data_IF_434428590130
#
_entry.id   IF_434428590130
#
_cell.length_a   1.000
_cell.length_b   1.000
_cell.length_c   1.000
_cell.angle_alpha   90.00
_cell.angle_beta   90.00
_cell.angle_gamma   90.00
#
_symmetry.space_group_name_H-M   'P 1'
#
loop_
_entity.id
_entity.type
_entity.pdbx_description
1 polymer ?
#
# COMPACT_ATOMS: atom_id res chain seq x y z
N UNK A 1 2.61 -30.04 24.53
CA UNK A 1 3.09 -29.94 22.87
C UNK A 1 3.14 -28.70 21.76
N UNK A 2 3.11 -27.69 22.92
CA UNK A 2 3.20 -26.15 21.38
C UNK A 2 4.70 -25.30 22.75
N UNK A 3 5.61 -25.95 23.25
CA UNK A 3 6.43 -25.20 23.37
C UNK A 3 7.84 -25.18 22.86
N UNK A 4 8.06 -26.09 22.67
CA UNK A 4 9.24 -27.04 21.37
C UNK A 4 9.62 -26.43 20.20
N UNK A 5 8.98 -25.32 19.57
CA UNK A 5 8.37 -24.90 18.37
C UNK A 5 9.06 -23.58 18.38
N UNK A 6 9.15 -22.38 18.89
CA UNK A 6 9.76 -21.19 19.01
C UNK A 6 10.96 -21.25 19.41
N UNK A 7 11.65 -22.02 19.85
CA UNK A 7 13.13 -22.13 20.30
C UNK A 7 13.76 -22.79 18.95
N UNK A 8 13.38 -23.67 18.08
CA UNK A 8 14.23 -23.61 16.86
C UNK A 8 13.60 -22.78 16.01
N UNK A 9 12.61 -21.61 15.64
CA UNK A 9 12.52 -21.12 15.17
C UNK A 9 13.97 -19.43 15.40
N UNK A 10 14.00 -19.11 16.77
CA UNK A 10 15.26 -18.41 16.77
C UNK A 10 16.82 -18.86 16.33
N UNK A 11 16.63 -20.20 16.74
CA UNK A 11 17.88 -20.81 15.86
C UNK A 11 18.24 -20.91 14.76
N UNK A 12 16.83 -21.35 14.10
CA UNK A 12 16.81 -21.14 12.75
C UNK A 12 16.79 -19.18 12.11
N UNK A 13 16.08 -18.15 12.56
CA UNK A 13 16.83 -17.28 12.19
C UNK A 13 17.92 -16.50 12.29
N UNK A 14 18.35 -17.24 13.39
CA UNK A 14 19.93 -16.78 13.55
C UNK A 14 21.07 -17.52 12.45
N UNK A 15 20.28 -18.75 11.60
CA UNK A 15 21.39 -19.34 10.32
C UNK A 15 20.73 -18.81 9.55
N UNK A 16 19.37 -18.49 9.13
CA UNK A 16 19.18 -17.84 7.96
C UNK A 16 19.51 -16.36 7.52
N UNK A 17 20.27 -15.59 8.75
CA UNK A 17 20.95 -14.15 8.25
C UNK A 17 22.32 -14.91 7.32
N UNK A 18 22.54 -15.58 7.94
CA UNK A 18 23.83 -16.37 7.06
C UNK A 18 23.99 -16.80 5.03
N UNK A 19 22.88 -16.95 4.49
CA UNK A 19 22.63 -16.60 3.45
C UNK A 19 22.05 -15.69 2.51
N UNK A 20 22.76 -14.32 2.79
CA UNK A 20 22.44 -13.35 1.69
C UNK A 20 23.64 -13.40 1.09
N UNK A 21 23.57 -14.11 0.03
CA UNK A 21 24.54 -14.22 -1.22
C UNK A 21 24.32 -12.85 -1.54
N UNK A 22 25.48 -12.05 -0.78
CA UNK A 22 26.08 -10.53 -1.95
C UNK A 22 27.92 -10.94 -1.98
N UNK A 23 27.75 -11.13 -3.31
CA UNK A 23 29.12 -11.51 -3.84
C UNK A 23 30.19 -10.92 -3.36
N UNK A 24 30.78 -11.54 -2.73
CA UNK A 24 32.46 -10.44 -2.95
C UNK A 24 32.84 -10.40 -4.59
N UNK A 25 32.79 -9.02 -4.54
CA UNK A 25 33.75 -8.29 -5.82
C UNK A 25 35.36 -8.56 -5.08
N UNK A 26 35.99 -9.37 -5.70
CA UNK A 26 37.38 -9.53 -5.45
C UNK A 26 38.55 -9.02 -6.35
N UNK A 27 38.55 -7.43 -5.43
CA UNK A 27 39.72 -7.04 -5.86
C UNK A 27 40.88 -7.71 -5.69
N UNK A 28 41.49 -8.61 -6.50
CA UNK A 28 42.66 -9.48 -6.47
C UNK A 28 44.11 -8.45 -6.40
N UNK A 29 44.20 -7.83 -5.58
CA UNK A 29 45.53 -6.73 -5.46
C UNK A 29 46.58 -7.57 -5.04
N UNK A 30 47.49 -7.93 -5.74
CA UNK A 30 48.95 -8.78 -5.18
C UNK A 30 49.26 -8.25 -4.38
N UNK A 31 49.54 -8.82 -3.51
CA UNK A 31 50.48 -8.49 -2.25
C UNK A 31 52.34 -8.40 -2.68
N UNK A 32 52.39 -6.95 -2.91
CA UNK A 32 54.05 -6.37 -3.06
C UNK A 32 54.39 -6.25 -1.45
N UNK A 33 55.68 -7.37 -1.40
CA UNK A 33 56.30 -7.39 -0.32
C UNK A 33 57.20 -6.17 -0.10
N UNK A 34 57.10 -5.35 0.68
CA UNK A 34 58.51 -4.27 0.34
C UNK A 34 59.38 -4.56 2.15
N UNK A 35 60.02 -4.96 1.97
CA UNK A 35 61.82 -5.24 2.39
C UNK A 35 61.67 -3.89 3.80
N UNK A 36 60.70 -3.77 4.85
CA UNK A 36 61.25 -2.71 5.78
C UNK A 36 60.65 -3.09 7.33
N UNK A 37 60.76 -3.78 8.47
CA UNK A 37 60.19 -4.16 9.01
C UNK A 37 59.30 -3.34 10.34
N UNK A 38 58.40 -2.80 9.67
CA UNK A 38 57.33 -2.32 10.41
C UNK A 38 55.94 -2.63 10.05
N UNK A 39 55.68 -3.56 10.59
CA UNK A 39 54.35 -4.08 10.55
C UNK A 39 53.32 -3.14 11.00
N UNK A 40 52.95 -2.32 9.84
CA UNK A 40 51.58 -1.07 9.87
C UNK A 40 50.22 -2.45 10.61
N UNK A 41 49.95 -2.20 11.26
CA UNK A 41 48.75 -3.14 11.80
C UNK A 41 47.36 -2.75 10.96
N UNK A 42 47.06 -3.67 9.71
CA UNK A 42 46.09 -4.04 9.09
C UNK A 42 44.86 -3.41 9.69
N UNK A 43 44.74 -2.12 9.74
CA UNK A 43 43.27 -1.47 10.60
C UNK A 43 42.19 -2.59 10.31
N UNK A 44 41.78 -3.15 10.96
CA UNK A 44 40.65 -4.42 10.38
C UNK A 44 39.62 -3.48 9.88
N UNK A 45 38.90 -3.41 9.13
CA UNK A 45 37.94 -2.60 8.35
C UNK A 45 36.32 -3.33 9.04
N UNK A 46 36.12 -1.96 10.12
CA UNK A 46 34.96 -2.64 10.98
C UNK A 46 33.69 -3.03 9.85
N UNK A 47 32.65 -4.19 10.06
CA UNK A 47 32.04 -4.79 9.68
C UNK A 47 30.70 -3.33 9.76
N UNK A 48 29.80 -3.02 8.52
CA UNK A 48 28.78 -1.60 9.29
C UNK A 48 27.53 -2.69 9.58
N UNK A 49 27.00 -2.24 10.65
CA UNK A 49 25.53 -2.89 11.42
C UNK A 49 24.36 -1.78 10.93
N UNK A 50 23.41 -1.69 10.11
CA UNK A 50 22.32 -0.94 10.02
C UNK A 50 21.33 -1.10 11.76
N UNK A 51 20.95 0.03 11.68
CA UNK A 51 20.09 -0.57 12.94
C UNK A 51 18.85 0.62 13.20
N UNK A 52 17.81 0.13 13.40
CA UNK A 52 17.00 1.31 13.05
C UNK A 52 16.66 2.18 14.65
N UNK A 53 16.36 3.40 13.77
CA UNK A 53 16.13 4.31 14.93
C UNK A 53 15.26 4.16 15.73
N UNK A 54 15.18 4.38 17.14
CA UNK A 54 14.24 4.45 18.30
C UNK A 54 14.34 2.43 18.58
N UNK A 55 15.15 1.84 18.01
CA UNK A 55 15.33 0.30 18.24
C UNK A 55 15.79 -0.05 19.37
N UNK A 56 16.27 -1.25 19.95
CA UNK A 56 17.46 -1.55 20.74
C UNK A 56 18.21 -2.62 20.41
N UNK A 57 19.99 -2.29 20.25
CA UNK A 57 20.29 -3.57 19.90
C UNK A 57 21.68 -4.18 21.29
N UNK A 58 22.10 -5.06 20.99
CA UNK A 58 23.28 -5.77 22.02
C UNK A 58 24.22 -6.18 21.16
N UNK A 59 25.53 -5.40 21.81
CA UNK A 59 26.43 -5.90 21.13
C UNK A 59 27.44 -6.56 21.24
N UNK A 60 28.06 -7.84 21.14
CA UNK A 60 28.90 -9.05 21.82
C UNK A 60 30.52 -8.35 21.36
N UNK A 61 31.06 -8.77 22.84
CA UNK A 61 32.19 -8.45 22.67
C UNK A 61 33.53 -10.25 22.55
N UNK A 62 33.61 -10.01 21.62
CA UNK A 62 34.06 -11.32 20.29
C UNK A 62 35.45 -11.17 20.87
N UNK A 63 36.60 -12.31 21.56
CA UNK A 63 36.57 -13.48 21.79
C UNK A 63 35.13 -13.34 22.81
N UNK A 64 33.95 -14.24 22.87
CA UNK A 64 33.02 -14.49 24.46
C UNK A 64 33.58 -14.31 25.33
N UNK A 65 34.25 -14.16 26.54
CA UNK A 65 34.74 -14.41 27.73
C UNK A 65 34.85 -16.31 27.76
N UNK A 66 36.05 -16.85 28.25
CA UNK A 66 35.88 -17.85 28.54
C UNK A 66 36.40 -18.46 29.68
N UNK A 67 35.30 -18.63 30.88
CA UNK A 67 35.71 -18.82 32.03
C UNK A 67 34.47 -17.46 33.34
N UNK A 68 34.70 -17.92 34.77
CA UNK A 68 33.70 -17.05 35.19
C UNK A 68 34.38 -16.09 35.99
N UNK A 69 35.93 -15.32 35.09
CA UNK A 69 36.55 -14.21 36.02
C UNK A 69 37.23 -13.91 34.24
N UNK A 70 36.00 -12.49 34.17
CA UNK A 70 37.03 -11.88 32.86
C UNK A 70 36.30 -10.35 33.08
N UNK A 71 37.15 -9.30 32.58
CA UNK A 71 36.25 -7.96 32.39
C UNK A 71 36.84 -7.21 31.19
N UNK A 72 36.04 -5.97 30.74
CA UNK A 72 36.56 -5.46 29.64
C UNK A 72 35.60 -4.40 29.51
N UNK A 73 36.29 -3.64 28.57
CA UNK A 73 35.63 -2.19 28.44
C UNK A 73 34.95 -1.77 27.27
N UNK A 74 34.21 -1.12 27.07
CA UNK A 74 33.59 -1.14 25.59
C UNK A 74 33.98 0.00 25.12
N UNK A 75 34.14 0.51 23.81
CA UNK A 75 34.85 2.05 23.41
C UNK A 75 33.90 2.66 22.23
N UNK A 76 33.55 3.58 22.18
CA UNK A 76 32.88 4.13 20.72
C UNK A 76 33.53 5.41 20.42
N UNK A 77 33.81 5.09 19.58
CA UNK A 77 35.20 6.37 18.45
C UNK A 77 36.38 6.21 19.58
N UNK A 78 36.68 5.43 20.24
CA UNK A 78 37.75 5.67 20.76
C UNK A 78 37.79 5.97 22.41
N UNK A 79 36.97 6.28 22.80
CA UNK A 79 36.19 6.91 23.91
C UNK A 79 35.44 5.38 24.98
N UNK A 80 35.99 5.41 26.01
CA UNK A 80 35.32 4.59 26.95
C UNK A 80 34.20 4.90 27.30
N UNK A 81 32.88 3.92 27.35
CA UNK A 81 31.53 4.22 27.47
C UNK A 81 30.70 3.08 28.46
N UNK A 82 31.26 1.84 28.20
CA UNK A 82 31.36 0.90 29.66
C UNK A 82 32.34 -0.33 29.91
N UNK A 83 32.15 -0.45 31.46
CA UNK A 83 32.75 -1.46 31.49
C UNK A 83 31.83 -3.19 32.04
N UNK A 84 32.47 -4.16 31.27
CA UNK A 84 31.30 -5.17 31.91
C UNK A 84 32.31 -6.28 32.00
N UNK A 85 31.32 -7.42 32.26
CA UNK A 85 32.38 -8.63 33.02
C UNK A 85 31.59 -9.85 32.78
N UNK A 86 32.43 -10.99 32.75
CA UNK A 86 32.05 -12.35 32.51
C UNK A 86 30.43 -12.68 32.59
N UNK A 87 30.09 -11.91 34.14
CA UNK A 87 28.54 -12.05 34.53
C UNK A 87 27.45 -10.82 34.34
N UNK A 88 28.18 -10.20 33.70
CA UNK A 88 27.22 -8.65 33.80
C UNK A 88 27.58 -7.80 32.56
N UNK A 89 26.22 -7.58 31.78
CA UNK A 89 26.08 -6.42 30.56
C UNK A 89 25.97 -5.15 31.07
N UNK A 90 26.21 -4.26 30.44
CA UNK A 90 26.35 -2.58 30.60
C UNK A 90 25.47 -2.34 29.68
N UNK A 91 24.44 -0.89 30.19
CA UNK A 91 23.70 -0.19 29.12
C UNK A 91 24.19 0.91 28.81
N UNK A 92 24.59 1.57 27.53
CA UNK A 92 25.18 2.63 27.09
C UNK A 92 24.32 3.57 27.96
N UNK A 93 25.21 4.71 28.34
CA UNK A 93 24.71 6.17 29.14
C UNK A 93 23.71 6.10 30.13
N UNK A 94 23.88 4.49 30.75
CA UNK A 94 22.84 4.39 31.91
C UNK A 94 21.21 4.56 31.41
N UNK A 95 20.80 4.18 30.49
CA UNK A 95 19.65 4.20 29.45
C UNK A 95 18.39 3.45 30.28
N UNK A 96 17.41 3.75 30.13
CA UNK A 96 16.43 2.74 30.81
C UNK A 96 16.33 1.06 29.72
N UNK A 97 16.63 -0.15 30.29
CA UNK A 97 16.17 -1.07 29.28
C UNK A 97 14.99 -1.79 29.98
N UNK A 98 13.77 -2.20 29.63
CA UNK A 98 13.25 -3.51 29.57
C UNK A 98 13.14 -4.23 28.25
N UNK A 99 13.38 -5.24 28.99
CA UNK A 99 13.54 -6.33 28.40
C UNK A 99 12.35 -7.70 28.90
N UNK A 100 11.37 -8.49 28.23
CA UNK A 100 10.47 -9.37 28.50
C UNK A 100 11.24 -10.44 28.78
N UNK A 101 12.67 -10.72 27.89
CA UNK A 101 13.60 -11.87 27.47
C UNK A 101 14.84 -11.24 27.59
N UNK A 102 15.67 -12.44 29.05
CA UNK A 102 16.69 -11.66 29.33
C UNK A 102 17.77 -11.84 28.65
N UNK A 103 18.78 -10.75 28.22
CA UNK A 103 20.23 -11.40 27.61
C UNK A 103 21.29 -11.68 28.21
N UNK A 104 21.76 -12.77 28.38
CA UNK A 104 22.51 -13.63 28.48
C UNK A 104 23.77 -12.48 29.22
N UNK A 105 23.96 -12.53 30.72
CA UNK A 105 25.02 -11.68 31.19
C UNK A 105 26.59 -12.05 30.67
N UNK A 106 27.16 -12.00 29.57
CA UNK A 106 28.47 -12.56 29.53
C UNK A 106 29.21 -11.09 28.63
N UNK A 107 28.65 -9.82 28.95
CA UNK A 107 29.15 -8.61 28.33
C UNK A 107 29.27 -7.62 27.49
N UNK A 108 27.74 -8.10 26.92
CA UNK A 108 27.17 -7.23 25.71
C UNK A 108 26.79 -5.95 26.26
N UNK A 109 27.07 -4.81 25.14
CA UNK A 109 26.75 -3.62 25.67
C UNK A 109 25.58 -3.71 24.67
N UNK A 110 25.05 -3.36 25.85
CA UNK A 110 22.89 -2.96 25.23
C UNK A 110 22.95 -1.34 25.31
N UNK A 111 22.29 -0.70 23.86
CA UNK A 111 22.08 0.35 23.25
C UNK A 111 20.27 0.53 23.33
N UNK A 112 19.90 0.99 23.73
CA UNK A 112 18.23 1.40 24.02
C UNK A 112 18.01 2.98 23.18
N UNK A 113 16.62 2.49 22.64
CA UNK A 113 16.05 3.71 22.50
C UNK A 113 16.94 4.61 21.35
N UNK A 114 18.10 3.85 20.41
CA UNK A 114 18.82 4.73 19.43
C UNK A 114 18.61 5.84 18.62
N UNK A 115 19.25 6.66 18.76
CA UNK A 115 19.39 8.07 18.58
C UNK A 115 20.38 8.37 17.15
N UNK A 116 20.35 9.25 16.34
CA UNK A 116 21.38 9.40 15.65
C UNK A 116 22.60 9.66 15.86
N UNK A 117 23.09 10.35 17.11
CA UNK A 117 24.32 10.47 17.81
C UNK A 117 25.03 9.12 18.20
N UNK A 118 24.34 8.21 18.99
CA UNK A 118 25.17 6.82 18.73
C UNK A 118 25.23 5.76 17.22
N UNK A 119 25.72 6.63 15.90
CA UNK A 119 26.20 6.36 15.22
C UNK A 119 27.60 6.49 15.48
N UNK A 120 28.44 5.53 14.64
CA UNK A 120 29.87 5.37 14.93
C UNK A 120 30.70 3.89 15.27
N UNK A 121 31.52 3.58 15.47
CA UNK A 121 32.85 2.83 15.88
C UNK A 121 32.38 2.09 17.09
N UNK A 122 32.30 0.94 17.36
CA UNK A 122 32.13 0.15 18.79
C UNK A 122 33.01 -1.17 18.68
N UNK A 123 33.85 -0.95 19.86
CA UNK A 123 34.71 -2.51 19.76
C UNK A 123 34.73 -2.59 21.57
N UNK A 124 35.25 -3.55 21.94
CA UNK A 124 36.01 -3.87 23.22
C UNK A 124 37.09 -4.18 23.28
N UNK A 125 37.53 -3.86 24.56
CA UNK A 125 38.93 -4.83 24.97
C UNK A 125 38.89 -5.42 26.41
N UNK A 126 40.06 -6.46 26.52
CA UNK A 126 39.87 -7.04 27.70
C UNK A 126 40.83 -6.43 28.93
N UNK A 127 40.60 -6.11 29.78
CA UNK A 127 41.53 -6.16 30.83
C UNK A 127 42.28 -6.78 31.20
N UNK A 128 42.27 -8.39 31.17
CA UNK A 128 43.82 -9.45 31.58
C UNK A 128 45.05 -9.20 30.35
N UNK A 129 44.19 -9.32 29.06
CA UNK A 129 44.97 -9.53 28.51
C UNK A 129 45.07 -8.32 27.39
N UNK A 130 44.83 -7.34 27.53
CA UNK A 130 44.97 -5.91 26.13
C UNK A 130 43.53 -6.61 24.86
N UNK A 131 43.27 -8.42 24.88
CA UNK A 131 43.06 -8.29 23.53
C UNK A 131 41.82 -7.66 23.16
N UNK A 132 41.78 -6.77 21.75
CA UNK A 132 40.66 -6.22 21.26
C UNK A 132 39.96 -6.88 20.45
N UNK A 133 38.21 -6.63 20.66
CA UNK A 133 37.50 -7.12 19.84
C UNK A 133 37.08 -6.82 18.55
N UNK A 134 36.24 -7.57 17.71
CA UNK A 134 35.97 -7.16 16.68
C UNK A 134 35.22 -5.70 16.36
N UNK A 135 35.68 -4.80 15.69
CA UNK A 135 34.92 -3.53 15.59
C UNK A 135 33.71 -3.80 14.49
N UNK A 136 32.85 -3.39 15.14
CA UNK A 136 31.59 -2.34 14.87
C UNK A 136 31.11 -1.21 14.41
N UNK A 137 30.91 -0.96 13.08
CA UNK A 137 30.23 0.32 12.82
C UNK A 137 28.87 0.20 12.32
N UNK A 138 28.03 0.95 13.61
CA UNK A 138 26.46 0.97 13.61
C UNK A 138 26.37 2.53 12.68
N UNK A 139 24.90 1.98 11.93
CA UNK A 139 24.63 3.12 10.85
C UNK A 139 23.38 2.90 11.33
N UNK A 140 23.08 4.34 11.41
CA UNK A 140 21.81 4.50 12.08
C UNK A 140 20.23 4.64 10.82
N UNK A 141 19.50 3.62 10.51
CA UNK A 141 19.05 3.48 9.61
C UNK A 141 17.09 3.94 10.17
N UNK A 142 16.84 4.76 9.01
CA UNK A 142 15.60 5.82 9.23
C UNK A 142 14.92 5.49 7.94
N UNK A 143 13.54 6.79 8.04
CA UNK A 143 12.99 7.44 7.22
C UNK A 143 12.21 8.48 7.66
N UNK A 144 12.52 10.18 7.43
CA UNK A 144 11.89 10.70 7.85
C UNK A 144 10.82 11.25 7.33
N UNK A 145 9.73 11.44 8.15
CA UNK A 145 8.07 11.50 7.29
C UNK A 145 8.27 13.18 6.64
N UNK A 146 7.50 12.60 5.30
CA UNK A 146 7.21 14.28 4.74
C UNK A 146 6.12 14.92 5.55
N UNK A 147 7.38 16.04 5.08
CA UNK A 147 6.02 17.34 5.50
C UNK A 147 4.94 17.25 5.14
N UNK A 148 3.64 18.07 5.93
CA UNK A 148 2.52 17.94 5.86
C UNK A 148 1.73 18.27 4.21
N UNK A 149 2.58 19.18 4.21
CA UNK A 149 1.98 20.25 2.59
C UNK A 149 2.60 19.02 0.97
N UNK A 150 3.41 18.14 1.62
CA UNK A 150 4.28 17.35 0.72
C UNK A 150 3.29 16.68 -0.18
N UNK A 151 2.99 16.13 -1.18
CA UNK A 151 1.98 15.47 -2.52
C UNK A 151 3.28 15.85 -3.70
N UNK A 152 2.68 14.34 -4.26
CA UNK A 152 3.28 13.97 -5.55
C UNK A 152 3.11 15.18 -6.44
N UNK A 153 4.07 15.60 -7.46
CA UNK A 153 4.13 16.28 -8.41
C UNK A 153 3.51 15.38 -10.12
N UNK A 154 2.60 16.15 -10.36
CA UNK A 154 2.21 15.82 -11.80
C UNK A 154 2.50 16.71 -12.74
N UNK A 155 3.44 16.09 -13.67
CA UNK A 155 3.96 17.09 -15.31
C UNK A 155 3.21 16.35 -16.29
N UNK A 156 2.25 16.87 -17.43
CA UNK A 156 1.43 18.35 -17.05
C UNK A 156 0.40 17.74 -15.24
N UNK A 157 -0.25 18.53 -14.92
CA UNK A 157 -0.66 18.22 -13.18
C UNK A 157 -2.26 17.92 -13.40
N UNK A 158 -2.47 18.53 -14.77
CA UNK A 158 -4.03 18.23 -15.63
C UNK A 158 -3.67 17.67 -16.68
N UNK A 159 -3.32 16.12 -17.10
CA UNK A 159 -3.29 15.93 -18.70
C UNK A 159 -4.70 15.49 -19.16
N UNK A 160 -4.43 15.68 -20.95
CA UNK A 160 -5.55 15.46 -21.51
C UNK A 160 -5.67 14.36 -21.66
N UNK A 161 -6.35 13.33 -22.03
CA UNK A 161 -6.31 11.94 -21.99
C UNK A 161 -5.70 11.65 -23.35
N UNK A 162 -5.17 10.33 -23.09
CA UNK A 162 -4.25 10.53 -24.62
C UNK A 162 -2.52 11.68 -24.25
N UNK A 163 -2.41 12.16 -23.44
CA UNK A 163 -1.13 12.71 -23.05
C UNK A 163 0.14 11.88 -21.98
N UNK A 164 0.90 11.93 -22.41
CA UNK A 164 2.28 11.71 -21.54
C UNK A 164 2.23 12.17 -20.19
N UNK A 165 2.18 11.58 -19.38
CA UNK A 165 2.78 11.98 -17.95
C UNK A 165 3.77 11.53 -17.20
N UNK A 166 4.33 12.10 -16.44
CA UNK A 166 5.40 11.81 -15.26
C UNK A 166 4.75 12.27 -14.16
N UNK A 167 5.47 11.62 -13.14
CA UNK A 167 5.07 11.95 -11.64
C UNK A 167 5.74 11.36 -10.94
N UNK A 168 6.66 12.55 -9.82
CA UNK A 168 7.76 12.54 -9.02
C UNK A 168 6.95 12.75 -7.76
N UNK A 169 7.81 11.92 -6.91
CA UNK A 169 7.30 11.30 -5.56
C UNK A 169 8.52 12.69 -4.48
N UNK A 170 7.54 13.36 -3.38
CA UNK A 170 8.75 13.94 -2.92
C UNK A 170 9.23 13.25 -1.94
N UNK A 171 10.76 14.39 -1.72
CA UNK A 171 12.43 13.33 -1.36
C UNK A 171 11.84 13.79 0.29
N UNK A 172 12.54 12.85 0.80
CA UNK A 172 13.13 12.77 2.06
C UNK A 172 14.36 12.37 2.53
N UNK A 173 15.20 12.29 3.99
CA UNK A 173 16.19 11.71 3.87
C UNK A 173 15.89 10.22 4.67
N UNK A 174 16.68 8.95 4.28
CA UNK A 174 16.16 8.26 4.79
C UNK A 174 17.79 7.56 4.45
N UNK A 175 17.86 6.49 4.98
CA UNK A 175 18.93 5.59 5.48
C UNK A 175 18.55 4.05 5.83
N UNK A 176 18.79 3.00 4.87
CA UNK A 176 19.45 2.95 3.38
C UNK A 176 18.51 3.55 2.61
N UNK A 177 19.03 3.90 0.82
CA UNK A 177 18.53 3.84 -0.01
C UNK A 177 17.12 3.24 0.03
N UNK A 178 15.80 4.53 -0.49
CA UNK A 178 14.88 3.88 0.11
C UNK A 178 14.15 3.33 -1.08
N UNK A 179 12.92 2.37 -1.25
CA UNK A 179 12.27 1.95 -2.59
C UNK A 179 10.86 3.15 -2.57
N UNK A 180 10.84 3.73 -3.72
CA UNK A 180 9.26 4.01 -4.14
C UNK A 180 8.17 3.39 -4.63
N UNK A 181 6.94 3.26 -4.17
CA UNK A 181 5.90 2.35 -4.38
C UNK A 181 4.67 3.19 -5.06
N UNK A 182 4.18 3.36 -5.93
CA UNK A 182 3.37 4.43 -6.37
C UNK A 182 2.04 3.19 -6.50
N UNK A 183 0.90 4.17 -6.05
CA UNK A 183 -0.69 3.64 -5.36
C UNK A 183 -1.71 4.63 -6.38
N UNK A 184 -2.44 3.98 -6.88
CA UNK A 184 -3.86 4.13 -7.29
C UNK A 184 -4.87 3.90 -6.93
N UNK A 185 -5.96 4.58 -6.49
CA UNK A 185 -7.33 4.57 -5.43
C UNK A 185 -7.32 3.26 -4.40
N UNK A 186 -5.99 3.19 -3.96
CA UNK A 186 -5.53 2.60 -3.19
C UNK A 186 -5.02 0.87 -3.14
N UNK A 187 -4.22 0.66 -4.94
CA UNK A 187 -4.36 -0.55 -5.60
C UNK A 187 -2.85 0.22 -6.03
N UNK A 188 -1.73 -1.24 -6.08
CA UNK A 188 -0.47 -0.68 -6.40
C UNK A 188 -0.59 -0.91 -7.72
N UNK A 189 0.08 0.29 -8.26
CA UNK A 189 0.03 0.86 -9.66
C UNK A 189 0.45 -0.27 -10.72
N UNK A 190 -0.07 -0.37 -11.47
CA UNK A 190 -0.59 -1.94 -12.55
C UNK A 190 0.92 -1.76 -13.45
N UNK A 191 2.02 -2.24 -12.96
CA UNK A 191 3.44 -1.93 -14.47
C UNK A 191 3.29 -3.45 -15.53
N UNK A 192 2.04 -4.25 -15.53
CA UNK A 192 1.95 -5.13 -16.11
C UNK A 192 1.37 -4.39 -17.84
N UNK A 193 1.29 -3.01 -18.17
CA UNK A 193 0.65 -2.33 -18.89
C UNK A 193 1.77 -1.69 -19.64
N UNK A 194 2.24 -1.53 -20.89
CA UNK A 194 3.25 -1.06 -21.63
C UNK A 194 3.16 0.15 -21.63
N UNK A 195 2.03 0.70 -20.90
CA UNK A 195 1.52 2.33 -20.87
C UNK A 195 2.47 2.61 -19.55
N UNK A 196 2.38 2.23 -18.48
CA UNK A 196 2.82 2.76 -17.11
C UNK A 196 4.11 2.25 -16.70
N UNK A 197 5.10 2.82 -16.52
CA UNK A 197 6.77 2.31 -15.72
C UNK A 197 7.01 3.49 -14.64
N UNK A 198 7.84 2.31 -14.20
CA UNK A 198 8.53 3.30 -12.73
C UNK A 198 9.66 3.19 -12.97
N UNK A 199 10.84 4.21 -12.90
CA UNK A 199 12.07 3.78 -13.33
C UNK A 199 12.62 3.92 -12.06
N UNK A 200 14.14 3.66 -12.04
CA UNK A 200 14.56 3.20 -10.97
C UNK A 200 14.93 4.21 -9.56
N UNK A 201 14.72 5.58 -10.08
CA UNK A 201 14.58 6.75 -8.90
C UNK A 201 13.39 6.88 -8.82
N UNK A 202 12.16 6.00 -8.79
CA UNK A 202 11.00 5.49 -8.23
C UNK A 202 9.80 6.70 -9.16
N UNK A 203 10.37 7.80 -10.46
CA UNK A 203 9.94 8.16 -11.02
C UNK A 203 8.43 7.77 -12.19
N UNK A 204 7.20 8.05 -11.47
CA UNK A 204 6.29 7.05 -12.47
C UNK A 204 5.95 7.63 -13.86
N UNK A 205 6.22 6.85 -14.65
CA UNK A 205 5.80 7.77 -16.21
C UNK A 205 4.38 6.74 -16.61
N UNK A 206 3.84 7.45 -17.22
CA UNK A 206 2.81 6.90 -18.00
C UNK A 206 2.59 7.55 -19.33
N UNK A 207 2.39 6.70 -20.67
CA UNK A 207 2.76 7.13 -22.10
C UNK A 207 1.93 7.75 -22.70
N UNK A 208 0.22 7.25 -22.12
CA UNK A 208 -0.84 7.76 -22.55
C UNK A 208 -1.54 7.63 -21.48
N UNK A 209 -2.32 8.90 -20.63
CA UNK A 209 -2.87 9.14 -19.52
C UNK A 209 -4.56 8.89 -20.41
N UNK A 210 -5.58 7.77 -19.71
CA UNK A 210 -6.52 7.20 -19.64
C UNK A 210 -7.80 7.57 -18.96
N UNK A 211 -9.14 7.84 -18.75
CA UNK A 211 -10.10 7.55 -17.86
C UNK A 211 -9.85 6.99 -16.70
N UNK A 212 -9.49 5.93 -16.84
CA UNK A 212 -9.08 4.64 -15.72
C UNK A 212 -7.63 4.94 -14.94
N UNK A 213 -7.06 6.34 -15.82
CA UNK A 213 -5.79 6.60 -14.83
C UNK A 213 -6.39 8.00 -13.79
N UNK A 214 -7.33 8.61 -13.96
CA UNK A 214 -8.04 9.59 -12.97
C UNK A 214 -8.26 8.64 -11.84
N UNK A 215 -7.74 9.84 -10.76
CA UNK A 215 -7.76 8.95 -9.47
C UNK A 215 -6.88 9.68 -8.31
N UNK A 216 -7.13 9.19 -7.23
CA UNK A 216 -6.20 9.44 -5.74
C UNK A 216 -4.92 8.70 -6.19
N UNK A 217 -3.66 9.26 -6.66
CA UNK A 217 -2.33 8.97 -5.95
C UNK A 217 -1.98 8.66 -4.77
N UNK A 218 -1.15 7.86 -4.30
CA UNK A 218 -0.24 7.73 -3.66
C UNK A 218 0.88 7.34 -3.83
N UNK A 219 1.91 7.89 -3.30
CA UNK A 219 3.35 7.58 -3.98
C UNK A 219 4.15 7.46 -2.18
N UNK A 220 4.26 5.90 -1.72
CA UNK A 220 4.97 5.81 -0.75
C UNK A 220 6.68 5.16 -0.60
N UNK A 221 7.11 6.06 0.09
CA UNK A 221 8.68 6.02 0.31
C UNK A 221 9.43 5.09 1.72
N UNK A 222 10.12 4.07 1.24
CA UNK A 222 10.01 3.10 2.30
C UNK A 222 11.38 2.46 2.34
N UNK A 223 11.82 2.06 3.47
CA UNK A 223 13.20 1.35 3.69
C UNK A 223 12.69 0.09 4.36
N UNK A 224 13.53 -0.87 5.37
CA UNK A 224 13.28 -1.89 6.02
C UNK A 224 13.10 -1.20 7.54
N UNK A 225 13.89 0.30 7.94
CA UNK A 225 13.73 1.17 9.01
C UNK A 225 12.09 1.91 9.25
N UNK A 226 11.34 1.86 7.81
CA UNK A 226 10.26 2.62 8.26
C UNK A 226 10.18 2.91 6.24
N UNK A 227 8.90 4.24 6.96
CA UNK A 227 7.80 4.42 5.26
C UNK A 227 7.19 5.72 6.25
N UNK A 228 7.35 6.28 4.72
CA UNK A 228 6.01 7.48 4.52
C UNK A 228 5.24 7.70 3.44
N UNK A 229 4.58 8.91 3.01
CA UNK A 229 3.42 8.42 2.24
C UNK A 229 2.90 10.07 1.62
N UNK A 230 2.53 10.34 0.37
CA UNK A 230 1.92 11.61 0.00
C UNK A 230 1.09 11.17 -0.82
N UNK A 231 -0.07 12.17 -0.85
CA UNK A 231 -1.08 11.93 -1.82
C UNK A 231 -1.67 12.66 -2.66
N UNK A 232 -2.09 12.67 -3.55
CA UNK A 232 -2.86 14.00 -4.93
C UNK A 232 -3.53 13.40 -5.62
N UNK A 233 -4.71 13.94 -5.88
CA UNK A 233 -5.75 13.60 -6.80
C UNK A 233 -5.60 13.98 -8.36
N UNK A 234 -5.86 13.46 -9.04
CA UNK A 234 -5.22 13.92 -10.46
C UNK A 234 -6.46 13.95 -11.42
N UNK A 235 -6.73 14.60 -11.76
CA UNK A 235 -7.74 14.57 -12.90
C UNK A 235 -7.37 15.16 -14.39
N UNK A 236 -8.41 14.65 -15.25
CA UNK A 236 -8.14 15.17 -16.70
C UNK A 236 -8.07 16.75 -17.47
N UNK A 237 -7.63 16.95 -18.29
CA UNK A 237 -8.14 18.08 -18.18
C UNK A 237 -9.21 18.11 -19.71
N UNK A 238 -10.43 19.06 -19.16
CA UNK A 238 -11.93 19.12 -19.77
C UNK A 238 -11.48 19.65 -21.04
N UNK A 239 -11.80 18.55 -22.62
CA UNK A 239 -11.58 19.33 -23.67
C UNK A 239 -12.78 20.23 -23.67
N UNK A 240 -12.06 21.87 -23.82
CA UNK A 240 -12.69 23.07 -23.87
C UNK A 240 -13.14 22.65 -25.67
N UNK A 241 -13.56 21.56 -25.98
CA UNK A 241 -14.50 21.85 -27.87
C UNK A 241 -15.36 22.93 -27.29
N UNK A 242 -15.16 23.91 -28.42
CA UNK A 242 -15.95 24.64 -28.25
C UNK A 242 -17.21 24.15 -29.43
N UNK A 243 -17.10 22.77 -29.61
CA UNK A 243 -17.93 22.05 -30.71
C UNK A 243 -18.37 21.01 -30.48
N UNK A 244 -18.93 20.32 -29.07
CA UNK A 244 -20.02 19.94 -28.06
C UNK A 244 -20.73 20.76 -27.66
N UNK A 245 -21.68 21.30 -29.11
CA UNK A 245 -23.02 21.53 -28.83
C UNK A 245 -23.25 19.76 -27.81
N UNK A 246 -23.58 20.06 -26.58
CA UNK A 246 -24.44 19.51 -25.55
C UNK A 246 -25.69 18.42 -26.85
N UNK A 247 -25.61 17.88 -27.13
CA UNK A 247 -26.31 17.03 -28.13
C UNK A 247 -26.89 16.09 -27.20
N UNK A 248 -27.33 16.95 -26.14
CA UNK A 248 -29.07 16.86 -25.33
C UNK A 248 -30.01 17.26 -26.22
N UNK A 249 -30.09 16.46 -27.42
CA UNK A 249 -31.25 16.48 -28.25
C UNK A 249 -32.16 15.28 -27.67
N UNK A 250 -32.76 16.75 -26.03
CA UNK A 250 -33.77 16.30 -25.59
C UNK A 250 -34.75 16.25 -27.01
N UNK A 251 -34.87 17.60 -27.65
CA UNK A 251 -35.22 18.08 -28.63
C UNK A 251 -35.93 16.55 -29.59
N UNK A 252 -34.92 15.41 -29.74
CA UNK A 252 -35.16 14.57 -30.65
C UNK A 252 -36.00 13.71 -30.06
N UNK A 253 -35.81 13.02 -28.64
CA UNK A 253 -36.56 12.25 -28.22
C UNK A 253 -38.02 12.63 -27.53
N UNK A 254 -38.03 14.42 -27.24
CA UNK A 254 -39.41 15.23 -27.28
C UNK A 254 -40.37 14.96 -28.53
N UNK A 255 -39.80 15.18 -29.38
CA UNK A 255 -40.09 15.20 -30.54
C UNK A 255 -40.95 13.80 -31.37
N UNK A 256 -40.22 12.12 -30.86
CA UNK A 256 -40.65 11.31 -31.21
C UNK A 256 -41.52 11.04 -29.89
N UNK A 257 -41.45 11.39 -28.63
CA UNK A 257 -43.03 11.13 -28.01
C UNK A 257 -43.84 12.19 -27.83
N UNK A 258 -43.91 13.38 -28.86
CA UNK A 258 -44.81 14.46 -28.63
C UNK A 258 -45.58 13.82 -30.10
N UNK A 259 -44.98 13.07 -31.24
CA UNK A 259 -45.65 12.20 -32.22
C UNK A 259 -46.39 10.96 -31.56
N UNK A 260 -45.82 9.91 -30.83
CA UNK A 260 -46.62 8.92 -29.92
C UNK A 260 -47.57 9.41 -29.29
N UNK A 261 -47.29 10.31 -28.78
CA UNK A 261 -48.62 10.63 -27.63
C UNK A 261 -49.56 11.51 -28.26
N UNK A 262 -49.55 12.16 -29.05
CA UNK A 262 -50.78 13.10 -29.98
C UNK A 262 -51.57 11.89 -31.04
N UNK A 263 -51.15 11.21 -30.84
CA UNK A 263 -51.54 10.52 -32.55
C UNK A 263 -52.03 9.09 -31.30
N UNK A 264 -51.52 8.83 -29.98
CA UNK A 264 -52.21 7.67 -29.47
C UNK A 264 -53.03 8.16 -28.70
N UNK A 265 -53.28 9.19 -28.08
CA UNK A 265 -54.50 9.59 -26.96
C UNK A 265 -55.40 10.23 -28.06
N UNK A 266 -55.10 10.53 -29.21
CA UNK A 266 -56.44 10.63 -30.31
C UNK A 266 -57.19 9.27 -30.41
N UNK A 267 -56.63 8.26 -31.12
CA UNK A 267 -56.89 7.35 -31.41
C UNK A 267 -58.03 6.64 -30.11
N UNK A 268 -57.40 6.40 -29.03
CA UNK A 268 -58.19 6.18 -28.03
C UNK A 268 -59.37 7.37 -27.60
N UNK A 269 -59.10 8.47 -27.54
CA UNK A 269 -60.54 9.08 -27.18
C UNK A 269 -61.84 9.05 -28.33
N UNK A 270 -61.24 8.81 -29.38
CA UNK A 270 -61.99 7.89 -30.69
C UNK A 270 -62.72 6.47 -30.30
N UNK A 271 -62.05 5.99 -29.75
CA UNK A 271 -62.52 4.40 -29.28
C UNK A 271 -63.17 4.21 -28.27
N UNK A 272 -63.13 5.16 -26.99
CA UNK A 272 -63.66 5.36 -25.96
C UNK A 272 -65.32 6.12 -26.42
N UNK A 273 -65.52 7.38 -27.41
CA UNK A 273 -66.56 7.73 -28.22
C UNK A 273 -67.23 6.55 -28.52
N UNK A 274 -66.32 5.83 -29.49
CA UNK A 274 -67.08 4.93 -30.51
C UNK A 274 -67.73 3.65 -29.31
N UNK A 275 -67.44 3.31 -28.48
CA UNK A 275 -67.51 2.40 -27.41
C UNK A 275 -69.14 2.48 -26.54
N UNK A 276 -68.73 3.79 -26.03
CA UNK A 276 -70.10 4.82 -25.24
C UNK A 276 -71.50 4.92 -26.56
N UNK A 277 -70.82 5.75 -27.41
CA UNK A 277 -72.01 5.72 -28.81
C UNK A 277 -72.83 4.13 -28.76
N UNK A 278 -71.91 3.24 -29.11
CA UNK A 278 -72.58 1.88 -29.30
C UNK A 278 -72.87 0.95 -27.71
N UNK A 279 -72.76 1.27 -26.85
CA UNK A 279 -73.72 0.63 -25.18
C UNK A 279 -75.00 2.14 -25.32
N UNK A 280 -74.65 3.26 -25.60
CA UNK A 280 -76.16 4.16 -25.52
C UNK A 280 -76.78 3.68 -26.97
N UNK A 281 -76.27 2.92 -27.77
CA UNK A 281 -77.52 2.52 -29.11
C UNK A 281 -77.90 1.57 -28.49
N UNK A 282 -77.31 0.63 -27.68
CA UNK A 282 -77.34 -1.07 -27.13
C UNK A 282 -78.54 -0.73 -26.02
N UNK A 283 -78.35 0.40 -25.38
CA UNK A 283 -79.47 0.69 -24.46
C UNK A 283 -80.71 1.08 -24.64
N UNK A 284 -80.46 2.14 -26.21
CA UNK A 284 -81.62 3.01 -26.34
C UNK A 284 -82.55 1.37 -26.83
N UNK A 285 -81.83 0.51 -27.87
CA UNK A 285 -82.42 -0.45 -28.19
C UNK A 285 -83.56 -1.45 -26.58
N UNK A 286 -82.55 -1.63 -26.15
CA UNK A 286 -83.16 -2.62 -24.75
C UNK A 286 -84.45 -1.88 -23.72
N UNK A 287 -84.48 -0.23 -24.01
CA UNK A 287 -85.57 0.56 -23.92
C UNK A 287 -86.32 0.43 -24.78
N UNK A 288 -86.26 0.26 -26.21
CA UNK A 288 -87.48 0.42 -27.02
C UNK A 288 -87.72 -1.18 -27.51
N UNK A 289 -87.05 -2.28 -26.75
CA UNK A 289 -87.39 -3.72 -26.48
C UNK A 289 -88.26 -3.87 -25.74
N UNK A 290 -87.72 -2.90 -24.57
CA UNK A 290 -88.24 -3.33 -23.24
C UNK A 290 -89.81 -2.03 -23.18
N UNK A 291 -90.39 -2.08 -24.25
CA UNK A 291 -91.57 -1.36 -24.09
C UNK A 291 -92.73 -2.39 -23.45
N UNK A 292 -93.46 -1.80 -22.02
CA UNK A 292 -94.09 -2.86 -21.66
C UNK A 292 -95.44 -3.32 -22.63
N UNK A 293 -95.17 -4.35 -23.38
CA UNK A 293 -96.34 -4.63 -23.85
C UNK A 293 -96.51 -6.29 -24.11
N UNK A 294 -97.54 -6.92 -23.61
CA UNK A 294 -97.92 -8.37 -23.75
C UNK A 294 -97.13 -9.50 -23.85
N UNK A 295 -96.81 -9.58 -22.34
CA UNK A 295 -96.82 -11.05 -21.52
C UNK A 295 -96.82 -11.99 -22.43
N UNK A 296 -95.81 -12.55 -22.82
CA UNK A 296 -95.46 -14.11 -23.35
C UNK A 296 -94.97 -14.82 -22.55
N UNK A 297 -95.20 -15.98 -21.02
CA UNK A 297 -94.44 -17.08 -20.46
C UNK A 297 -93.61 -17.68 -21.16
N UNK A 298 -92.36 -17.44 -20.93
CA UNK A 298 -91.16 -18.84 -21.22
C UNK A 298 -90.18 -19.06 -19.97
N UNK A 299 -90.67 -20.70 -19.97
CA UNK A 299 -90.15 -21.19 -18.53
C UNK A 299 -88.60 -21.55 -18.51
N UNK A 300 -88.23 -20.66 -17.65
CA UNK A 300 -86.48 -21.10 -17.87
C UNK A 300 -86.86 -22.28 -16.93
N UNK A 301 -86.13 -24.04 -17.42
CA UNK A 301 -85.61 -25.04 -17.13
C UNK A 301 -83.79 -24.17 -16.85
N UNK A 302 -83.18 -25.10 -15.85
CA UNK A 302 -82.03 -24.75 -15.47
C UNK A 302 -81.04 -26.35 -16.35
N UNK A 303 -80.48 -25.73 -17.27
CA UNK A 303 -79.10 -26.93 -17.62
C UNK A 303 -78.08 -26.33 -17.60
N UNK A 304 -77.29 -26.74 -15.80
CA UNK A 304 -76.09 -27.15 -16.23
C UNK A 304 -74.72 -26.60 -16.46
N UNK A 305 -74.02 -25.90 -15.19
CA UNK A 305 -72.82 -26.46 -15.19
C UNK A 305 -71.98 -27.14 -16.13
N UNK A 306 -71.03 -26.81 -16.57
CA UNK A 306 -69.38 -26.63 -16.83
C UNK A 306 -68.59 -25.92 -17.17
N UNK A 307 -67.54 -25.63 -15.98
CA UNK A 307 -66.35 -25.95 -15.02
C UNK A 307 -65.70 -26.06 -16.40
N UNK A 308 -64.50 -25.18 -16.27
CA UNK A 308 -63.69 -25.81 -16.76
C UNK A 308 -62.39 -24.73 -16.30
N UNK A 309 -61.56 -25.01 -15.16
CA UNK A 309 -60.40 -24.45 -14.17
C UNK A 309 -58.69 -24.58 -14.95
N UNK A 310 -58.66 -23.50 -14.15
CA UNK A 310 -56.90 -23.44 -14.08
C UNK A 310 -56.35 -24.18 -14.79
N UNK A 311 -55.09 -24.11 -15.44
CA UNK A 311 -54.09 -24.73 -14.77
C UNK A 311 -52.95 -23.90 -14.79
N UNK A 312 -52.23 -23.82 -14.32
CA UNK A 312 -50.96 -23.52 -13.69
C UNK A 312 -49.48 -23.78 -14.52
#
# INVERSE_FOLDING_TARGET
MERNQFIEAIVICALLSVNATVSPTTSNRSLRLNEDGRQRSRMKMANEMLVPRYSTTALMCEPVFTGNSGSAKWFHDGVVVANVTSTSNAVLHNRIYRSEQPVPDVGFLIITNISLDDEGEYWCRRDENGQEGDAVKIVIAYVDQFPHDSRPLFYPSRPSIGERVVAECPHTRAIPSPSITWFLNGETVDLSSRRVDVTSNGTLKISQFLIQDIGLYECMLSNFAGRTTAKVFVDAKRLKDGRFREVTDISIFTNACRGLFQNGILWFLIGCLATSCVVLFYLLCAMLFLRPGARNRITLQPTLFLRWKFIF
#
